data_IF_232231309556
#
_entry.id   IF_232231309556
#
_cell.length_a   1.000
_cell.length_b   1.000
_cell.length_c   1.000
_cell.angle_alpha   90.00
_cell.angle_beta   90.00
_cell.angle_gamma   90.00
#
_symmetry.space_group_name_H-M   'P 1'
#
loop_
_entity.id
_entity.type
_entity.pdbx_description
1 polymer ?
#
# COMPACT_ATOMS: atom_id res chain seq x y z
N UNK A 1 23.09 -12.85 9.55
CA UNK A 1 22.51 -12.67 9.42
C UNK A 1 21.90 -11.76 9.25
N UNK A 2 21.21 -11.54 8.72
CA UNK A 2 20.93 -10.80 8.46
C UNK A 2 20.14 -10.89 8.55
N UNK A 3 19.51 -10.61 8.30
CA UNK A 3 18.57 -10.45 7.73
C UNK A 3 18.37 -9.29 7.31
N UNK A 4 17.54 -8.92 6.36
CA UNK A 4 17.40 -8.48 5.79
C UNK A 4 16.92 -7.78 6.16
N UNK A 5 17.04 -6.37 5.91
CA UNK A 5 16.73 -5.70 6.37
C UNK A 5 16.82 -4.44 5.47
N UNK A 6 15.10 -5.01 4.60
CA UNK A 6 14.56 -3.61 4.16
C UNK A 6 14.06 -2.83 4.69
N UNK A 7 14.43 -1.40 5.16
CA UNK A 7 13.90 -0.74 6.17
C UNK A 7 12.37 -0.30 5.95
N UNK A 8 12.16 0.05 7.29
CA UNK A 8 10.82 -0.09 7.23
C UNK A 8 10.52 1.03 6.49
N UNK A 9 9.49 1.36 5.62
CA UNK A 9 9.11 2.66 4.92
C UNK A 9 7.85 2.80 5.11
N UNK A 10 7.47 3.56 4.93
CA UNK A 10 5.99 4.49 5.20
C UNK A 10 5.13 5.06 3.51
N UNK A 11 4.32 4.82 2.57
CA UNK A 11 3.87 5.47 1.58
C UNK A 11 2.81 6.36 2.01
N UNK A 12 3.16 7.94 1.90
CA UNK A 12 1.48 8.62 1.84
C UNK A 12 0.69 8.43 0.44
N UNK A 13 -0.49 8.91 0.32
CA UNK A 13 -1.22 8.72 -0.46
C UNK A 13 -0.97 8.82 -2.07
N UNK A 14 -0.11 10.23 -2.17
CA UNK A 14 0.16 10.39 -3.11
C UNK A 14 1.44 9.70 -3.51
N UNK A 15 2.58 8.82 -3.25
CA UNK A 15 2.79 8.23 -3.37
C UNK A 15 2.47 6.85 -3.38
N UNK A 16 1.26 6.25 -2.94
CA UNK A 16 0.52 5.20 -3.35
C UNK A 16 -0.27 5.02 -5.22
N UNK A 17 -0.82 6.29 -5.25
CA UNK A 17 -1.44 6.78 -6.23
C UNK A 17 -0.26 6.84 -7.48
N UNK A 18 0.43 7.62 -6.83
CA UNK A 18 2.11 7.26 -7.96
C UNK A 18 2.53 5.74 -8.33
N UNK A 19 2.23 5.02 -7.38
CA UNK A 19 2.77 3.84 -7.66
C UNK A 19 2.12 2.72 -7.86
N UNK A 20 0.61 2.66 -7.77
CA UNK A 20 -0.27 1.99 -8.29
C UNK A 20 -0.88 2.64 -9.28
N UNK A 21 -0.94 3.44 -9.73
CA UNK A 21 -1.84 4.15 -11.16
C UNK A 21 -3.18 4.46 -10.66
N UNK A 22 -3.99 4.67 -9.87
CA UNK A 22 -5.09 4.87 -9.95
C UNK A 22 -5.55 5.83 -8.80
N UNK A 23 -6.95 6.26 -8.80
CA UNK A 23 -7.12 7.58 -8.47
C UNK A 23 -7.23 7.12 -6.77
N UNK A 24 -7.44 8.54 -6.07
CA UNK A 24 -7.64 8.41 -4.73
C UNK A 24 -9.13 7.74 -4.05
N UNK A 25 -9.90 8.67 -4.99
CA UNK A 25 -11.56 7.60 -4.93
C UNK A 25 -11.38 6.15 -5.04
N UNK A 26 -10.58 5.62 -6.10
CA UNK A 26 -10.08 4.06 -6.32
C UNK A 26 -10.00 3.20 -5.06
N UNK A 27 -8.62 3.86 -4.38
CA UNK A 27 -7.93 3.64 -3.32
C UNK A 27 -8.70 3.74 -2.30
N UNK A 28 -9.57 4.53 -1.80
CA UNK A 28 -10.55 4.20 -1.02
C UNK A 28 -11.50 3.56 -1.08
N UNK A 29 -12.03 2.86 -2.33
CA UNK A 29 -13.17 1.80 -2.49
C UNK A 29 -12.89 0.33 -2.44
N UNK A 30 -11.42 0.60 -3.34
CA UNK A 30 -10.57 -1.04 -2.67
C UNK A 30 -10.35 -1.13 -1.36
N UNK A 31 -10.13 -0.24 -0.05
CA UNK A 31 -10.13 -0.70 1.09
C UNK A 31 -11.17 -1.22 1.75
N UNK A 32 -12.27 0.04 1.17
CA UNK A 32 -13.78 -0.57 1.61
C UNK A 32 -14.17 -1.90 1.50
N UNK A 33 -13.91 -2.15 0.20
CA UNK A 33 -14.18 -3.75 -0.51
C UNK A 33 -13.36 -4.97 0.12
N UNK A 34 -12.39 -4.48 1.35
CA UNK A 34 -11.04 -5.35 1.43
C UNK A 34 -10.37 -5.58 0.34
N UNK A 35 -10.26 -4.91 -0.67
CA UNK A 35 -9.54 -5.00 -1.94
C UNK A 35 -7.67 -4.58 -1.75
N UNK A 36 -7.82 -3.46 -0.92
CA UNK A 36 -6.22 -3.11 -1.13
C UNK A 36 -6.16 -3.27 0.33
N UNK A 37 -4.70 -2.93 0.93
CA UNK A 37 -4.29 -2.94 1.98
C UNK A 37 -4.64 -1.75 2.90
N UNK A 38 -4.99 -2.11 4.73
CA UNK A 38 -5.71 -0.93 5.20
C UNK A 38 -4.29 -0.05 5.26
N UNK A 39 -4.79 1.31 5.61
CA UNK A 39 -3.80 2.22 5.86
C UNK A 39 -3.13 2.00 7.45
N UNK A 40 -2.47 2.76 7.76
CA UNK A 40 -1.75 3.09 9.41
C UNK A 40 -2.17 4.31 9.55
N UNK A 41 -2.44 4.52 10.82
CA UNK A 41 -2.34 6.32 11.56
C UNK A 41 -1.15 6.11 11.75
N UNK A 42 -0.65 7.26 11.40
CA UNK A 42 0.77 7.79 11.77
C UNK A 42 0.48 8.76 13.14
N UNK A 43 -0.35 9.25 13.66
CA UNK A 43 -0.75 10.32 14.56
C UNK A 43 -1.96 11.19 13.92
N UNK A 44 -2.30 11.98 14.84
CA UNK A 44 -3.22 13.15 14.39
C UNK A 44 -4.07 12.22 12.73
N UNK A 45 -4.35 13.48 11.53
CA UNK A 45 -4.92 13.24 10.82
C UNK A 45 -3.86 12.39 9.46
N UNK A 46 -2.70 11.84 9.61
CA UNK A 46 -2.46 11.40 9.09
C UNK A 46 -3.03 10.07 8.70
N UNK A 47 -2.39 9.60 7.54
CA UNK A 47 -2.73 7.91 7.62
C UNK A 47 -1.08 8.02 6.58
N UNK A 48 -1.15 6.90 6.59
CA UNK A 48 0.01 6.28 5.55
C UNK A 48 -0.33 4.36 5.06
N UNK A 49 0.25 3.93 4.47
CA UNK A 49 0.99 2.43 4.11
C UNK A 49 2.11 1.91 4.22
N UNK A 50 2.20 0.70 4.38
CA UNK A 50 3.42 0.07 4.84
C UNK A 50 4.07 -0.06 3.03
N UNK A 51 5.11 0.10 2.63
CA UNK A 51 5.67 0.21 1.69
C UNK A 51 5.52 -1.48 1.33
N UNK A 52 5.91 -2.48 2.01
CA UNK A 52 5.80 -3.51 1.80
C UNK A 52 4.44 -4.07 1.63
N UNK A 53 3.48 -3.68 2.34
CA UNK A 53 1.95 -3.84 1.97
C UNK A 53 2.09 -3.88 0.52
N UNK A 54 2.29 -2.56 0.50
CA UNK A 54 1.18 -2.06 -1.10
C UNK A 54 2.24 -3.57 -2.07
N UNK A 55 3.50 -3.61 -1.89
CA UNK A 55 4.38 -4.66 -2.33
C UNK A 55 3.88 -5.74 -2.86
N UNK A 56 3.41 -5.92 -1.54
CA UNK A 56 2.89 -7.45 -1.88
C UNK A 56 1.64 -7.60 -2.29
N UNK A 57 0.57 -6.73 -1.94
CA UNK A 57 -0.32 -6.17 -3.22
C UNK A 57 -0.59 -6.50 -4.55
N UNK A 58 0.37 -5.51 -4.43
CA UNK A 58 0.61 -5.42 -6.51
C UNK A 58 1.37 -6.75 -6.82
N UNK A 59 1.99 -7.45 -6.16
CA UNK A 59 2.71 -8.80 -6.99
C UNK A 59 1.62 -9.88 -6.95
N UNK A 60 0.70 -10.00 -5.72
CA UNK A 60 -0.62 -10.97 -5.64
C UNK A 60 -1.41 -10.33 -6.88
N UNK A 61 -0.81 -9.15 -6.97
CA UNK A 61 -2.41 -9.23 -8.22
C UNK A 61 -1.28 -9.27 -9.96
N UNK A 62 -0.49 -9.11 -10.00
CA UNK A 62 0.62 -9.65 -10.93
C UNK A 62 0.40 -11.30 -11.37
N UNK A 63 0.36 -11.65 -10.24
CA UNK A 63 0.38 -13.10 -9.99
C UNK A 63 -0.62 -13.80 -9.90
N UNK A 64 -1.81 -13.40 -9.81
CA UNK A 64 -3.36 -13.70 -10.16
C UNK A 64 -3.82 -13.41 -11.46
N UNK A 65 -3.41 -13.03 -12.30
CA UNK A 65 -3.74 -12.56 -13.88
C UNK A 65 -3.49 -13.34 -14.84
N UNK A 66 -2.59 -14.23 -14.83
CA UNK A 66 -1.62 -15.77 -15.12
C UNK A 66 -3.10 -16.30 -15.59
#
# INVERSE_FOLDING_TARGET
MTRSTQPLRFMRMREVIEMVGVSRATIYRWMDAGDFPRSIALGGNSIAWSEKSVQEWMESRINSTN
#
